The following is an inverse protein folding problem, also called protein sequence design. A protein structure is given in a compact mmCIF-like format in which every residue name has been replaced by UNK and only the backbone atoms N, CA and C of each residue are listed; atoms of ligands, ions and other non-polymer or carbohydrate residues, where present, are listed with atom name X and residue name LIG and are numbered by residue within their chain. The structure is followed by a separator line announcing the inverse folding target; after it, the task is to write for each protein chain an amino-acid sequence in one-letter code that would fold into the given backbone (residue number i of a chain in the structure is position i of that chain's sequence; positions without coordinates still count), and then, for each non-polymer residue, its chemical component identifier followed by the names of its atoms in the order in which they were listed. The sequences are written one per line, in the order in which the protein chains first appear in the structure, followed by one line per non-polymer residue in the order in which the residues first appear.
data_IF_054220836144
#
_entry.id   IF_054220836144
#
_cell.length_a   1.000
_cell.length_b   1.000
_cell.length_c   1.000
_cell.angle_alpha   90.00
_cell.angle_beta   90.00
_cell.angle_gamma   90.00
#
_symmetry.space_group_name_H-M   'P 1'
#
loop_
_entity.id
_entity.type
_entity.pdbx_description
1 polymer ?
#
# COMPACT_ATOMS: atom_id res chain seq x y z
N UNK A 1 -8.64 9.54 -2.92
CA UNK A 1 -7.82 8.57 -2.08
C UNK A 1 -8.59 7.84 -1.36
N UNK A 2 -9.13 7.71 -0.07
CA UNK A 2 -9.40 7.28 0.95
C UNK A 2 -10.08 5.74 0.94
N UNK A 3 -11.36 6.26 -0.31
CA UNK A 3 -11.73 4.86 -0.93
C UNK A 3 -10.94 3.92 -1.18
N UNK A 4 -10.04 4.46 -2.15
CA UNK A 4 -8.99 3.58 -2.99
C UNK A 4 -8.93 2.63 -1.45
N UNK A 5 -8.18 3.28 -0.48
CA UNK A 5 -7.18 2.68 0.71
C UNK A 5 -8.08 1.96 1.58
N UNK A 6 -9.22 2.33 1.36
CA UNK A 6 -10.60 0.96 2.24
C UNK A 6 -10.67 0.04 1.06
N UNK A 7 -10.64 0.13 0.41
CA UNK A 7 -11.20 -0.75 -0.79
C UNK A 7 -9.95 -1.78 -0.92
N UNK A 8 -8.62 -1.30 -0.89
CA UNK A 8 -7.08 -2.14 -1.00
C UNK A 8 -7.12 -2.58 0.61
N UNK A 9 -7.80 -2.19 1.68
CA UNK A 9 -7.81 -2.76 2.87
C UNK A 9 -8.76 -4.03 2.66
N UNK A 10 -9.91 -3.63 2.40
CA UNK A 10 -10.81 -4.99 2.75
C UNK A 10 -10.37 -5.87 1.29
N UNK A 11 -10.40 -5.93 0.21
CA UNK A 11 -9.86 -6.44 -0.94
C UNK A 11 -8.64 -7.49 -0.78
N UNK A 12 -7.81 -6.94 -0.32
CA UNK A 12 -6.26 -7.00 0.08
C UNK A 12 -5.88 -7.38 1.55
N UNK A 13 -6.33 -7.32 2.58
CA UNK A 13 -6.03 -7.64 3.79
C UNK A 13 -6.78 -9.30 4.22
N UNK A 14 -7.94 -9.71 3.05
CA UNK A 14 -8.88 -11.04 3.75
C UNK A 14 -8.10 -12.10 2.45
N UNK A 15 -7.27 -12.04 1.44
CA UNK A 15 -7.82 -12.63 0.36
C UNK A 15 -6.25 -13.17 -0.68
N UNK A 16 -5.07 -12.84 -0.13
CA UNK A 16 -3.92 -13.74 -0.35
C UNK A 16 -2.90 -12.23 -1.01
N UNK A 17 -1.35 -12.89 -1.34
CA UNK A 17 -0.61 -11.70 -1.35
C UNK A 17 -0.91 -10.37 -1.63
N UNK A 18 -0.64 -9.62 -1.11
CA UNK A 18 -0.83 -8.15 -1.42
C UNK A 18 0.41 -7.79 -2.99
N UNK A 19 -0.54 -7.64 -4.28
CA UNK A 19 -0.17 -7.83 -5.67
C UNK A 19 0.93 -6.33 -5.42
N UNK A 20 2.12 -6.41 -6.58
CA UNK A 20 2.85 -5.10 -6.98
C UNK A 20 1.64 -3.71 -6.93
N UNK A 21 2.62 -2.79 -6.72
CA UNK A 21 1.43 -1.26 -6.36
C UNK A 21 1.30 -1.35 -8.17
N UNK A 22 2.00 -1.76 -9.21
CA UNK A 22 1.84 -1.57 -10.39
C UNK A 22 -0.06 -2.06 -11.15
N UNK A 23 0.28 -3.61 -10.44
CA UNK A 23 -1.40 -4.53 -10.59
C UNK A 23 -2.52 -3.94 -9.36
N UNK A 24 -1.96 -3.18 -8.78
CA UNK A 24 -3.20 -2.71 -7.96
C UNK A 24 -3.40 -1.18 -8.57
N UNK A 25 -2.68 -0.92 -9.07
CA UNK A 25 -3.55 0.34 -10.15
C UNK A 25 -4.65 0.25 -11.22
N UNK A 26 -3.95 -1.13 -12.15
CA UNK A 26 -4.81 -1.40 -12.98
C UNK A 26 -5.69 -1.81 -12.31
N UNK A 27 -5.98 -2.31 -11.64
CA UNK A 27 -7.05 -3.10 -11.01
C UNK A 27 -8.22 -1.95 -10.27
N UNK A 28 -7.46 -1.10 -9.54
CA UNK A 28 -8.75 0.27 -9.00
C UNK A 28 -9.13 0.92 -10.60
N UNK A 29 -8.14 1.24 -11.12
CA UNK A 29 -8.74 2.15 -12.92
C UNK A 29 -9.83 0.95 -13.20
N UNK A 30 -9.99 0.08 -13.00
CA UNK A 30 -10.76 -1.46 -14.04
C UNK A 30 -11.94 -1.32 -12.93
N UNK A 31 -11.75 -0.67 -11.64
CA UNK A 31 -12.75 -0.60 -10.70
C UNK A 31 -13.65 0.67 -10.85
N UNK A 32 -13.06 1.99 -11.46
CA UNK A 32 -13.62 3.48 -12.22
C UNK A 32 -13.09 4.11 -10.89
N UNK A 33 -12.16 3.86 -10.52
CA UNK A 33 -11.51 5.08 -9.71
C UNK A 33 -10.56 5.65 -10.50
N UNK A 34 -10.86 7.15 -9.82
CA UNK A 34 -9.89 8.82 -10.66
C UNK A 34 -8.27 7.94 -10.75
N UNK A 35 -7.92 8.48 -12.05
CA UNK A 35 -6.01 8.28 -11.93
C UNK A 35 -5.71 9.20 -11.14
N UNK A 36 -5.80 10.17 -10.85
CA UNK A 36 -5.76 11.10 -9.52
C UNK A 36 -5.45 10.66 -8.27
N UNK A 37 -6.70 9.75 -7.75
CA UNK A 37 -6.86 9.81 -6.58
C UNK A 37 -6.18 8.43 -6.32
N UNK A 38 -6.14 7.09 -7.56
CA UNK A 38 -5.19 5.94 -7.63
C UNK A 38 -3.59 6.32 -7.48
N UNK A 39 -2.92 7.32 -8.11
CA UNK A 39 -1.79 7.99 -7.87
C UNK A 39 -1.63 8.17 -6.43
N UNK A 40 -2.33 9.28 -6.11
CA UNK A 40 -1.61 9.60 -4.62
C UNK A 40 -1.76 8.29 -3.21
N UNK A 41 -3.05 7.27 -3.75
CA UNK A 41 -3.30 6.07 -2.83
C UNK A 41 -1.88 5.36 -2.85
N UNK A 42 -1.76 4.81 -4.55
CA UNK A 42 0.25 4.54 -4.78
C UNK A 42 1.04 4.89 -4.24
N UNK A 43 1.44 6.47 -3.90
CA UNK A 43 2.31 7.01 -3.28
C UNK A 43 2.18 6.85 -2.12
N UNK A 44 0.87 7.01 -1.41
CA UNK A 44 0.85 6.99 0.26
C UNK A 44 1.39 5.20 0.34
N UNK A 45 0.96 4.37 -0.11
CA UNK A 45 1.29 2.86 -0.41
C UNK A 45 3.15 2.64 -0.38
N UNK A 46 3.78 3.12 -1.16
CA UNK A 46 4.67 2.86 -1.30
C UNK A 46 5.24 3.86 -0.16
N UNK A 47 5.32 4.98 0.46
CA UNK A 47 5.63 5.34 1.66
C UNK A 47 5.54 4.70 2.49
N UNK A 48 4.41 4.16 2.95
CA UNK A 48 4.34 3.20 3.93
C UNK A 48 5.42 2.08 4.09
N UNK A 49 4.90 1.46 2.95
CA UNK A 49 6.09 0.20 2.47
C UNK A 49 7.70 0.60 2.86
N UNK A 50 7.91 1.85 2.32
CA UNK A 50 9.11 2.38 2.85
C UNK A 50 9.50 2.61 4.30
N UNK A 51 8.79 2.74 4.89
CA UNK A 51 8.47 3.17 6.10
C UNK A 51 8.60 1.88 7.34
N UNK A 52 7.81 1.02 6.85
CA UNK A 52 7.45 -0.38 7.33
C UNK A 52 8.81 -1.30 7.41
N UNK A 53 9.62 -0.90 5.94
CA UNK A 53 11.14 -1.45 6.06
C UNK A 53 12.07 -0.92 6.82
N UNK A 54 11.69 0.50 6.93
CA UNK A 54 13.11 1.45 8.17
C UNK A 54 12.60 0.59 9.48
N UNK A 55 11.34 0.20 9.75
CA UNK A 55 10.92 0.16 10.89
C UNK A 55 11.74 -1.49 11.67
N UNK A 56 12.11 -1.96 10.56
CA UNK A 56 12.38 -3.49 10.94
C UNK A 56 13.95 -3.55 11.34
N UNK A 57 14.61 -2.28 10.53
CA UNK A 57 15.69 -2.14 10.93
C UNK A 57 16.26 -1.83 12.31
N UNK A 58 15.92 -1.68 13.38
CA UNK A 58 16.30 -1.80 14.81
C UNK A 58 16.48 -2.77 15.42
N UNK A 59 16.90 -4.16 14.65
CA UNK A 59 17.64 -4.59 15.61
C UNK A 59 19.32 -4.27 16.65
N UNK A 60 18.79 -4.82 17.58
CA UNK A 60 20.05 -4.58 18.78
C UNK A 60 21.00 -3.36 19.06
N UNK A 61 20.51 -2.41 19.59
CA UNK A 61 21.83 -1.88 19.76
C UNK A 61 21.70 -1.17 21.35
N UNK A 62 20.29 -2.03 21.96
CA UNK A 62 20.24 -1.62 23.32
C UNK A 62 20.09 -2.11 24.78
N UNK A 63 21.79 -2.89 24.65
CA UNK A 63 21.91 -4.26 25.02
C UNK A 63 23.92 -3.96 25.28
N UNK A 64 23.87 -2.88 25.77
CA UNK A 64 25.19 -2.15 26.36
C UNK A 64 24.74 -0.98 27.75
#
# INVERSE_FOLDING_TARGET
MFEVLVFVYENYWRGDACPELEQLGRKLSAHGFEADEINEALVWLDGLNLAAQNTQLTPDLASQ
#
